data_IF_709094627023
#
_entry.id   IF_709094627023
#
_cell.length_a   1.000
_cell.length_b   1.000
_cell.length_c   1.000
_cell.angle_alpha   90.00
_cell.angle_beta   90.00
_cell.angle_gamma   90.00
#
_symmetry.space_group_name_H-M   'P 1'
#
loop_
_entity.id
_entity.type
_entity.pdbx_description
1 polymer ?
#
# COMPACT_ATOMS: atom_id res chain seq x y z
N UNK A 1 16.29 3.57 -0.80
CA UNK A 1 15.40 3.72 -1.58
C UNK A 1 14.61 5.35 -0.83
N UNK A 2 14.34 6.01 -1.83
CA UNK A 2 13.69 7.14 -1.51
C UNK A 2 12.31 6.83 -1.84
N UNK A 3 11.54 6.55 -0.62
CA UNK A 3 10.53 6.00 -0.46
C UNK A 3 9.13 7.41 -1.24
N UNK A 4 9.92 8.62 -2.11
CA UNK A 4 8.62 9.00 -2.32
C UNK A 4 9.13 9.45 -4.07
N UNK A 5 9.91 8.22 -4.31
CA UNK A 5 9.61 8.24 -6.23
C UNK A 5 8.99 6.71 -6.07
N UNK A 6 8.31 6.07 -5.62
CA UNK A 6 7.33 4.61 -5.62
C UNK A 6 5.71 5.64 -5.82
N UNK A 7 5.03 5.62 -6.73
CA UNK A 7 3.77 5.78 -6.66
C UNK A 7 2.46 4.68 -6.77
N UNK A 8 1.59 4.66 -5.91
CA UNK A 8 1.02 3.29 -5.74
C UNK A 8 -0.28 3.53 -6.39
N UNK A 9 -1.39 2.66 -7.51
CA UNK A 9 -2.15 2.85 -7.43
C UNK A 9 -3.36 2.23 -6.82
N UNK A 10 -4.28 2.44 -6.45
CA UNK A 10 -4.97 2.43 -4.86
C UNK A 10 -6.29 2.11 -5.78
N UNK A 11 -6.64 0.78 -5.53
CA UNK A 11 -8.29 0.38 -5.96
C UNK A 11 -8.94 0.49 -4.88
N UNK A 12 -9.86 1.80 -4.92
CA UNK A 12 -11.21 2.33 -4.29
C UNK A 12 -12.17 2.29 -4.63
N UNK A 13 -13.91 1.69 -4.09
CA UNK A 13 -15.32 1.80 -4.87
C UNK A 13 -15.45 2.29 -5.50
N UNK A 14 -15.19 3.91 -5.43
CA UNK A 14 -15.46 4.66 -6.73
C UNK A 14 -14.87 5.33 -7.68
N UNK A 15 -13.53 4.32 -8.05
CA UNK A 15 -12.53 4.54 -8.92
C UNK A 15 -11.40 4.53 -8.12
N UNK A 16 -9.61 4.70 -9.11
CA UNK A 16 -8.45 4.32 -8.79
C UNK A 16 -8.05 5.27 -8.54
N UNK A 17 -7.03 5.40 -8.35
CA UNK A 17 -5.94 6.85 -7.27
C UNK A 17 -4.82 6.47 -6.92
N UNK A 18 -4.20 7.18 -8.12
CA UNK A 18 -2.61 7.25 -7.56
C UNK A 18 -2.09 8.12 -6.31
N UNK A 19 -0.98 7.58 -5.76
CA UNK A 19 -0.55 8.56 -4.28
C UNK A 19 0.84 7.76 -4.11
N UNK A 20 1.79 8.84 -3.30
CA UNK A 20 3.21 8.38 -3.57
C UNK A 20 2.70 7.16 -1.90
N UNK A 21 4.12 6.50 -1.94
CA UNK A 21 4.01 5.52 -0.78
C UNK A 21 4.77 5.78 0.64
N UNK A 22 5.01 6.98 0.48
CA UNK A 22 5.19 8.14 1.74
C UNK A 22 3.94 8.39 1.72
N UNK A 23 3.15 9.11 0.89
CA UNK A 23 1.50 9.48 1.43
C UNK A 23 0.91 8.44 1.93
N UNK A 24 1.11 7.45 1.12
CA UNK A 24 0.05 6.10 2.25
C UNK A 24 0.75 5.44 3.19
N UNK A 25 1.84 5.51 3.49
CA UNK A 25 2.42 5.12 4.84
C UNK A 25 1.85 5.76 5.95
N UNK A 26 1.89 7.15 5.63
CA UNK A 26 1.11 8.52 6.22
C UNK A 26 -0.19 8.62 6.89
N UNK A 27 -0.63 7.94 5.80
CA UNK A 27 -2.03 8.69 6.19
C UNK A 27 -2.92 7.35 5.57
N UNK A 28 -3.41 5.95 4.91
CA UNK A 28 -4.15 5.33 4.85
C UNK A 28 -3.53 3.79 4.60
N UNK A 29 -4.61 2.51 4.78
CA UNK A 29 -5.84 3.22 4.35
C UNK A 29 -6.55 3.25 6.12
N UNK A 30 -5.93 3.27 7.05
CA UNK A 30 -6.80 3.50 8.59
C UNK A 30 -7.50 2.09 8.38
N UNK A 31 -9.02 2.54 8.50
CA UNK A 31 -9.91 1.31 9.39
C UNK A 31 -10.83 0.96 7.52
N UNK A 32 -9.93 1.50 6.88
CA UNK A 32 -10.64 0.86 5.23
C UNK A 32 -9.84 -0.42 4.96
N UNK A 33 -10.47 -1.55 5.29
CA UNK A 33 -10.16 -2.92 4.86
C UNK A 33 -10.16 -3.12 3.65
N UNK A 34 -11.19 -2.65 2.06
CA UNK A 34 -11.04 -3.02 1.05
C UNK A 34 -10.31 -2.03 0.33
N UNK A 35 -9.43 -0.86 0.42
CA UNK A 35 -8.83 0.03 0.05
C UNK A 35 -7.48 -0.27 0.29
N UNK A 36 -6.60 -0.77 -1.27
CA UNK A 36 -5.26 -1.42 -1.05
C UNK A 36 -4.83 -1.16 -2.54
N UNK A 37 -3.23 -0.90 -2.40
CA UNK A 37 -2.40 -1.07 -3.61
C UNK A 37 -2.46 -2.05 -4.53
N UNK A 38 -2.95 -1.45 -5.91
CA UNK A 38 -2.93 -2.95 -6.77
C UNK A 38 -1.94 -2.80 -7.76
N UNK A 39 -1.38 -1.87 -8.18
CA UNK A 39 0.45 -1.72 -9.01
C UNK A 39 1.00 -0.57 -8.31
N UNK A 40 2.41 -0.75 -8.49
CA UNK A 40 2.80 -0.12 -8.20
C UNK A 40 4.37 0.52 -9.25
N UNK A 41 4.73 1.67 -9.01
CA UNK A 41 5.90 2.04 -10.64
C UNK A 41 6.09 3.35 -9.65
N UNK A 42 8.02 3.38 -10.44
CA UNK A 42 8.77 4.13 -10.30
C UNK A 42 8.33 5.67 -11.09
N UNK A 43 7.75 6.84 -9.90
CA UNK A 43 7.77 8.04 -10.85
C UNK A 43 8.44 8.03 -12.85
N UNK A 44 9.66 7.89 -12.80
CA UNK A 44 10.48 7.31 -14.53
C UNK A 44 9.48 6.50 -15.07
N UNK A 45 8.46 5.40 -14.41
CA UNK A 45 7.12 4.90 -15.61
C UNK A 45 7.82 3.32 -15.42
N UNK A 46 8.67 2.53 -14.68
CA UNK A 46 8.91 1.54 -14.34
C UNK A 46 7.82 0.70 -13.60
N UNK A 47 7.43 -0.14 -14.03
CA UNK A 47 6.41 -0.95 -12.98
C UNK A 47 7.56 -1.67 -12.19
N UNK A 48 6.78 -1.96 -10.98
CA UNK A 48 7.48 -2.94 -9.90
C UNK A 48 6.13 -4.34 -9.48
N UNK A 49 6.76 -5.09 -8.85
CA UNK A 49 6.18 -6.00 -8.01
C UNK A 49 5.60 -5.35 -6.67
N UNK A 50 4.48 -5.65 -6.04
CA UNK A 50 3.92 -4.93 -5.22
C UNK A 50 4.54 -5.34 -3.61
N UNK A 51 5.34 -6.33 -3.78
CA UNK A 51 6.41 -7.15 -2.96
C UNK A 51 7.38 -5.80 -2.63
N UNK A 52 7.38 -4.99 -3.48
CA UNK A 52 8.23 -3.78 -3.23
C UNK A 52 7.79 -3.31 -2.20
N UNK A 53 6.39 -3.14 -2.00
CA UNK A 53 5.94 -2.22 -0.57
C UNK A 53 5.67 -3.04 0.28
N UNK A 54 6.29 -2.58 1.76
CA UNK A 54 6.50 -3.45 2.97
C UNK A 54 4.78 -4.09 3.47
N UNK A 55 5.49 -5.67 3.75
CA UNK A 55 3.65 -5.92 4.04
C UNK A 55 2.77 -5.55 5.02
N UNK A 56 3.08 -4.60 6.03
CA UNK A 56 2.41 -4.20 7.08
C UNK A 56 1.16 -2.83 6.49
N UNK A 57 2.36 -2.13 5.10
CA UNK A 57 1.58 -1.46 4.57
C UNK A 57 0.69 -1.94 2.92
N UNK A 58 0.57 -3.12 2.62
CA UNK A 58 -0.12 -3.62 1.49
C UNK A 58 -1.37 -3.63 1.70
N UNK A 59 -2.29 -3.53 3.08
CA UNK A 59 -3.62 -3.89 3.45
C UNK A 59 -4.39 -5.31 2.33
N UNK A 60 -3.40 -6.00 1.89
CA UNK A 60 -4.25 -7.10 1.80
C UNK A 60 -4.71 -8.12 2.41
N UNK A 61 -4.77 -9.46 1.51
CA UNK A 61 -5.53 -10.95 2.71
C UNK A 61 -4.54 -11.21 3.79
N UNK A 62 -2.90 -11.14 3.09
CA UNK A 62 -1.79 -11.87 3.68
C UNK A 62 -1.32 -10.56 5.23
N UNK A 63 -1.32 -9.25 4.95
CA UNK A 63 -0.89 -8.67 6.08
C UNK A 63 -2.02 -8.13 6.88
N UNK A 64 -3.30 -7.88 6.57
CA UNK A 64 -4.58 -8.30 7.28
C UNK A 64 -4.59 -9.46 8.45
N UNK A 65 -4.04 -10.52 8.06
CA UNK A 65 -4.21 -11.84 8.76
C UNK A 65 -2.88 -11.57 9.27
N UNK A 66 -1.78 -11.13 9.01
CA UNK A 66 -0.57 -11.18 10.03
C UNK A 66 -0.92 -9.98 10.95
N UNK A 67 -1.95 -9.15 10.85
CA UNK A 67 -2.02 -8.32 11.68
C UNK A 67 -3.14 -8.77 12.44
N UNK A 68 -3.98 -9.51 12.60
CA UNK A 68 -4.68 -9.90 13.47
C UNK A 68 -4.42 -11.52 13.42
N UNK A 69 -3.39 -11.70 13.54
CA UNK A 69 -2.61 -12.73 14.28
C UNK A 69 -1.48 -12.27 15.53
N UNK A 70 -1.37 -10.85 14.93
CA UNK A 70 -0.40 -10.15 16.05
C UNK A 70 1.48 -10.53 15.29
N UNK A 71 1.38 -11.01 14.41
CA UNK A 71 2.63 -11.35 14.04
C UNK A 71 3.43 -9.92 13.54
N UNK A 72 2.26 -9.23 12.80
CA UNK A 72 2.69 -7.42 12.61
C UNK A 72 2.01 -6.61 12.82
N UNK A 73 2.83 -5.60 13.76
CA UNK A 73 2.24 -4.20 14.38
C UNK A 73 0.84 -3.94 12.86
N UNK A 74 -0.18 -3.20 13.62
CA UNK A 74 -1.21 -2.74 12.07
C UNK A 74 -0.04 -1.10 12.27
N UNK A 75 0.24 -0.57 11.19
CA UNK A 75 0.56 0.20 11.11
C UNK A 75 0.02 1.77 10.96
N UNK A 76 -1.51 1.31 11.33
CA UNK A 76 -2.44 2.40 11.16
C UNK A 76 -3.54 2.15 12.32
#
# INVERSE_FOLDING_TARGET
>A
MDDSELILTIDHPMGTVEVTLQEWIARGPGPRGLVRPVAVRRAAGEELPLSVIPVEYRNDEESRRLIADGIIENPW
#
